data_IF_540181648094
#
_entry.id   IF_540181648094
#
_cell.length_a   1.000
_cell.length_b   1.000
_cell.length_c   1.000
_cell.angle_alpha   90.00
_cell.angle_beta   90.00
_cell.angle_gamma   90.00
#
_symmetry.space_group_name_H-M   'P 1'
#
loop_
_entity.id
_entity.type
_entity.pdbx_description
1 polymer ?
#
# COMPACT_ATOMS: atom_id res chain seq x y z
N UNK A 1 -6.98 24.50 -28.53
CA UNK A 1 -6.58 22.89 -28.13
C UNK A 1 -4.70 22.84 -28.24
N UNK A 2 -3.98 24.10 -28.70
CA UNK A 2 -2.80 24.30 -28.05
C UNK A 2 -2.52 25.28 -26.86
N UNK A 3 -3.53 25.87 -26.55
CA UNK A 3 -3.62 26.88 -25.67
C UNK A 3 -2.79 26.79 -24.18
N UNK A 4 -2.89 25.32 -23.86
CA UNK A 4 -2.54 25.14 -22.58
C UNK A 4 -1.77 23.19 -22.76
N UNK A 5 -0.56 23.78 -23.00
CA UNK A 5 0.09 21.88 -23.07
C UNK A 5 0.12 21.33 -22.24
N UNK A 6 0.56 21.59 -20.94
CA UNK A 6 0.68 21.42 -19.58
C UNK A 6 -0.85 20.60 -19.43
N UNK A 7 -1.89 21.64 -19.40
CA UNK A 7 -3.47 20.62 -19.29
C UNK A 7 -3.48 19.77 -20.12
N UNK A 8 -3.20 19.53 -21.44
CA UNK A 8 -3.33 18.38 -22.33
C UNK A 8 -2.66 17.19 -21.74
N UNK A 9 -1.53 17.61 -21.34
CA UNK A 9 -0.18 16.63 -21.21
C UNK A 9 -0.73 16.21 -19.64
N UNK A 10 -1.39 16.79 -18.57
CA UNK A 10 -1.83 16.17 -17.05
C UNK A 10 -3.00 15.37 -17.52
N UNK A 11 -3.98 15.70 -18.77
CA UNK A 11 -5.73 14.96 -19.05
C UNK A 11 -5.63 13.67 -19.68
N UNK A 12 -4.19 14.38 -20.43
CA UNK A 12 -4.39 12.76 -21.61
C UNK A 12 -2.79 12.08 -21.41
N UNK A 13 -2.31 12.02 -19.75
CA UNK A 13 -1.00 11.22 -19.87
C UNK A 13 -1.02 10.19 -20.32
N UNK A 14 -2.15 9.08 -19.33
CA UNK A 14 -2.24 8.03 -19.73
C UNK A 14 -2.50 7.28 -21.29
N UNK A 15 -3.24 8.11 -21.97
CA UNK A 15 -2.93 8.24 -23.88
C UNK A 15 -1.81 8.04 -24.86
N UNK A 16 -1.75 9.78 -23.98
CA UNK A 16 -0.02 9.15 -24.32
C UNK A 16 0.90 8.68 -24.11
N UNK A 17 0.96 7.50 -22.58
CA UNK A 17 1.90 6.66 -22.65
C UNK A 17 1.82 5.76 -23.12
N UNK A 18 -0.28 5.23 -23.58
CA UNK A 18 -0.65 4.50 -24.11
C UNK A 18 -0.73 4.06 -25.62
N UNK A 19 -0.05 5.46 -26.39
CA UNK A 19 -0.14 5.88 -27.73
C UNK A 19 -2.04 6.01 -28.22
N UNK A 20 -2.31 6.41 -27.88
CA UNK A 20 -3.43 6.43 -28.06
C UNK A 20 -4.21 7.84 -28.58
N UNK A 21 -4.09 7.98 -29.95
CA UNK A 21 -4.23 9.14 -30.76
C UNK A 21 -5.58 9.07 -30.38
N UNK A 22 -6.44 10.62 -31.29
CA UNK A 22 -7.64 10.68 -31.15
C UNK A 22 -8.28 10.50 -31.86
N UNK A 23 -7.71 10.34 -33.61
CA UNK A 23 -7.88 9.59 -34.20
C UNK A 23 -8.52 7.89 -34.63
N UNK A 24 -7.72 7.39 -33.23
CA UNK A 24 -7.90 6.15 -33.08
C UNK A 24 -8.55 5.86 -32.32
N UNK A 25 -9.35 6.89 -31.40
CA UNK A 25 -10.75 6.39 -30.75
C UNK A 25 -11.53 5.26 -30.78
N UNK A 26 -12.16 5.85 -31.99
CA UNK A 26 -13.24 5.32 -33.07
C UNK A 26 -13.34 4.05 -32.88
N UNK A 27 -11.92 3.54 -33.71
CA UNK A 27 -11.72 2.63 -34.23
C UNK A 27 -11.68 1.32 -32.75
N UNK A 28 -10.67 1.74 -31.36
CA UNK A 28 -10.30 1.37 -30.18
C UNK A 28 -11.95 0.50 -29.78
N UNK A 29 -13.15 1.36 -29.79
CA UNK A 29 -14.60 1.44 -29.14
C UNK A 29 -15.10 0.72 -29.93
N UNK A 30 -14.81 0.57 -31.14
CA UNK A 30 -15.85 -0.58 -32.88
C UNK A 30 -15.26 -2.11 -32.02
N UNK A 31 -13.82 -1.85 -31.81
CA UNK A 31 -13.36 -3.14 -31.91
C UNK A 31 -13.44 -3.90 -30.41
N UNK A 32 -13.74 -3.10 -29.16
CA UNK A 32 -14.38 -3.06 -28.04
C UNK A 32 -15.37 -4.25 -28.06
N UNK A 33 -16.35 -3.28 -28.08
CA UNK A 33 -17.90 -3.66 -28.36
C UNK A 33 -18.09 -4.93 -29.40
N UNK A 34 -17.14 -4.87 -30.59
CA UNK A 34 -17.50 -6.33 -31.22
C UNK A 34 -16.90 -7.73 -29.94
N UNK A 35 -15.54 -7.38 -29.68
CA UNK A 35 -15.09 -8.16 -28.43
C UNK A 35 -16.27 -8.96 -27.31
N UNK A 36 -16.98 -7.46 -26.35
CA UNK A 36 -17.53 -8.27 -25.90
C UNK A 36 -19.07 -8.57 -26.05
N UNK A 37 -19.58 -8.57 -26.90
CA UNK A 37 -20.65 -8.90 -27.80
C UNK A 37 -20.39 -10.62 -28.23
N UNK A 38 -19.22 -10.65 -28.47
CA UNK A 38 -18.63 -12.50 -29.00
C UNK A 38 -18.34 -12.90 -27.61
N UNK A 39 -17.97 -12.42 -26.53
CA UNK A 39 -17.99 -13.30 -25.25
C UNK A 39 -18.54 -11.76 -24.34
N UNK A 40 -19.64 -12.10 -23.73
CA UNK A 40 -20.34 -11.21 -22.66
C UNK A 40 -19.76 -11.66 -21.37
N UNK A 41 -19.02 -12.91 -20.58
CA UNK A 41 -19.21 -13.47 -19.62
C UNK A 41 -17.87 -13.17 -18.90
N UNK A 42 -18.28 -12.73 -17.96
CA UNK A 42 -17.34 -11.78 -16.64
C UNK A 42 -16.57 -13.03 -16.29
N UNK A 43 -14.83 -12.57 -17.10
CA UNK A 43 -13.75 -14.22 -16.65
C UNK A 43 -13.52 -13.45 -14.97
N UNK A 44 -13.54 -14.63 -14.17
CA UNK A 44 -13.32 -14.56 -12.55
C UNK A 44 -11.28 -14.75 -12.66
N UNK A 45 -10.63 -14.14 -11.44
CA UNK A 45 -9.55 -13.90 -11.44
C UNK A 45 -8.78 -15.64 -11.03
N UNK A 46 -8.20 -15.54 -12.06
CA UNK A 46 -7.49 -17.27 -11.98
C UNK A 46 -6.79 -17.13 -10.65
N UNK A 47 -6.50 -16.15 -9.64
CA UNK A 47 -5.20 -15.99 -9.18
C UNK A 47 -5.79 -17.44 -8.17
N UNK A 48 -4.79 -18.09 -7.57
CA UNK A 48 -5.30 -19.00 -6.56
C UNK A 48 -5.60 -18.31 -4.98
N UNK A 49 -6.44 -18.42 -3.99
CA UNK A 49 -6.30 -17.96 -2.69
C UNK A 49 -4.77 -17.96 -2.04
N UNK A 50 -4.39 -16.97 -1.19
CA UNK A 50 -3.04 -17.06 -0.49
C UNK A 50 -3.25 -18.08 0.11
N UNK A 51 -2.34 -18.88 -0.08
CA UNK A 51 -1.75 -19.99 0.59
C UNK A 51 -2.19 -19.85 2.49
N UNK A 52 -1.32 -18.75 2.90
CA UNK A 52 -1.15 -17.96 4.28
C UNK A 52 -2.08 -16.87 4.60
N UNK A 53 -2.53 -16.06 5.35
CA UNK A 53 -3.47 -14.78 5.52
C UNK A 53 -2.11 -13.99 5.92
N UNK A 54 -1.42 -13.39 5.51
CA UNK A 54 -0.80 -12.15 5.25
C UNK A 54 -1.30 -11.48 6.68
N UNK A 55 -0.77 -11.18 7.58
CA UNK A 55 -1.01 -10.11 8.42
C UNK A 55 -0.40 -8.62 8.57
N UNK A 56 -0.89 -8.14 8.18
CA UNK A 56 -0.40 -6.58 8.06
C UNK A 56 -0.26 -5.80 9.62
N UNK A 57 -0.65 -6.11 10.51
CA UNK A 57 -0.92 -5.83 11.99
C UNK A 57 -0.09 -6.63 13.04
N UNK A 58 0.37 -6.14 13.90
CA UNK A 58 0.99 -6.79 14.87
C UNK A 58 0.54 -7.30 15.86
N UNK A 59 0.63 -9.00 16.39
CA UNK A 59 0.21 -9.75 16.88
C UNK A 59 0.04 -9.30 18.60
N UNK A 60 -1.19 -9.75 19.47
CA UNK A 60 -1.36 -8.70 20.08
C UNK A 60 -0.64 -9.65 21.46
N UNK A 61 -0.26 -8.89 21.94
CA UNK A 61 0.79 -9.43 23.29
C UNK A 61 -0.31 -10.24 24.28
N UNK A 62 0.34 -11.20 24.45
CA UNK A 62 -0.55 -12.23 25.48
C UNK A 62 -0.31 -11.11 27.08
N UNK A 63 -0.72 -11.77 27.87
CA UNK A 63 -0.48 -11.45 29.33
C UNK A 63 0.43 -11.69 29.95
N UNK A 64 1.55 -13.08 29.66
CA UNK A 64 2.75 -12.71 29.94
C UNK A 64 4.02 -12.20 29.17
N UNK A 65 3.95 -11.75 28.29
CA UNK A 65 4.67 -10.80 27.56
C UNK A 65 4.04 -9.69 28.01
N UNK A 66 3.43 -9.26 27.84
CA UNK A 66 2.90 -8.11 28.78
C UNK A 66 3.43 -7.68 29.94
N UNK A 67 3.40 -8.78 31.12
CA UNK A 67 4.42 -8.97 32.12
C UNK A 67 6.01 -8.63 32.15
N UNK A 68 6.44 -9.49 31.09
CA UNK A 68 7.88 -9.28 31.03
C UNK A 68 8.17 -8.05 30.44
N UNK A 69 7.55 -7.34 29.53
CA UNK A 69 7.95 -5.97 29.26
C UNK A 69 7.71 -4.93 30.43
N UNK A 70 6.73 -5.18 31.25
CA UNK A 70 6.47 -4.38 32.22
C UNK A 70 7.85 -4.44 33.64
N UNK A 71 8.27 -5.91 33.83
CA UNK A 71 9.22 -6.08 34.60
C UNK A 71 10.73 -5.54 34.08
N UNK A 72 11.19 -5.84 32.37
CA UNK A 72 11.94 -5.13 31.78
C UNK A 72 12.40 -3.45 31.74
N UNK A 73 10.85 -2.64 31.51
CA UNK A 73 11.26 -1.52 31.90
C UNK A 73 11.29 -0.96 33.66
N UNK A 74 10.87 -2.10 34.46
CA UNK A 74 11.30 -1.20 35.82
C UNK A 74 12.43 -1.65 36.45
N UNK A 75 13.12 -2.85 35.36
CA UNK A 75 14.39 -2.91 35.89
C UNK A 75 15.15 -1.88 35.33
N UNK A 76 15.05 -1.79 33.79
CA UNK A 76 15.41 -0.47 33.18
C UNK A 76 15.40 0.74 33.98
N UNK A 77 14.63 1.54 34.24
CA UNK A 77 14.01 2.58 35.37
C UNK A 77 15.13 2.56 36.79
N UNK A 78 14.97 1.58 36.95
CA UNK A 78 15.86 1.17 38.60
C UNK A 78 17.05 1.50 38.28
N UNK A 79 17.64 0.83 37.65
CA UNK A 79 19.12 1.16 36.78
C UNK A 79 19.46 1.94 36.83
N UNK A 80 18.79 3.32 35.49
CA UNK A 80 18.72 4.11 35.46
C UNK A 80 18.64 5.23 36.60
N UNK A 81 17.84 5.08 37.58
CA UNK A 81 17.84 5.91 38.86
C UNK A 81 19.13 6.08 39.95
N UNK A 82 19.54 4.42 39.76
CA UNK A 82 20.65 4.52 40.43
C UNK A 82 21.95 5.55 40.39
N UNK A 83 22.06 5.54 38.76
CA UNK A 83 23.36 6.04 38.41
C UNK A 83 23.28 7.91 38.98
N UNK A 84 21.89 8.09 38.86
CA UNK A 84 21.68 9.63 39.22
C UNK A 84 22.42 9.90 40.75
N UNK A 85 22.26 8.73 41.32
CA UNK A 85 22.58 9.31 43.01
C UNK A 85 24.07 8.97 43.95
N UNK A 86 25.32 8.47 42.80
CA UNK A 86 26.07 8.14 43.13
C UNK A 86 27.38 9.35 42.94
N UNK A 87 27.04 10.36 42.64
CA UNK A 87 27.96 11.60 42.44
C UNK A 87 27.66 13.14 43.31
N UNK A 88 27.44 12.83 44.39
CA UNK A 88 27.24 13.59 45.75
C UNK A 88 27.91 13.04 47.36
N UNK A 89 29.07 12.76 46.93
CA UNK A 89 29.51 12.48 48.32
C UNK A 89 31.44 12.21 48.27
N UNK A 90 32.17 12.99 46.86
CA UNK A 90 33.77 13.22 47.58
C UNK A 90 33.79 14.74 47.68
#
# INVERSE_FOLDING_TARGET
>A
MEDEPEKYQAHFSEYINRGIEPDGMEETYKKVHAAIRADPTAVKSTKPPPKEHKRYNLKKLTYEERKAKLIERLNALNASAGADSDDEDD
#
